data_IF_015863663319
#
_entry.id   IF_015863663319
#
_cell.length_a   1.000
_cell.length_b   1.000
_cell.length_c   1.000
_cell.angle_alpha   90.00
_cell.angle_beta   90.00
_cell.angle_gamma   90.00
#
_symmetry.space_group_name_H-M   'P 1'
#
loop_
_entity.id
_entity.type
_entity.pdbx_description
1 polymer ?
2 non-polymer ?
3 water ?
#
# COMPACT_ATOMS: atom_id res chain seq x y z
N UNK A 1 -3.06 -10.81 -20.99
CA UNK A 1 -4.07 -10.46 -19.94
C UNK A 1 -3.45 -10.13 -18.56
N UNK A 2 -4.29 -9.86 -17.55
CA UNK A 2 -3.79 -9.46 -16.21
C UNK A 2 -2.87 -10.52 -15.58
N UNK A 3 -1.86 -10.08 -14.82
CA UNK A 3 -0.93 -10.99 -14.14
C UNK A 3 -1.47 -11.49 -12.79
N UNK A 4 -2.46 -12.38 -12.87
CA UNK A 4 -3.10 -12.99 -11.71
C UNK A 4 -2.15 -13.83 -10.90
N UNK A 5 -1.28 -14.57 -11.57
CA UNK A 5 -0.33 -15.44 -10.87
C UNK A 5 0.66 -14.66 -9.99
N UNK A 6 1.21 -13.59 -10.57
CA UNK A 6 2.10 -12.70 -9.84
C UNK A 6 1.35 -12.11 -8.65
N UNK A 7 0.16 -11.55 -8.88
CA UNK A 7 -0.68 -10.98 -7.80
C UNK A 7 -0.88 -11.97 -6.65
N UNK A 8 -1.18 -13.21 -7.01
CA UNK A 8 -1.40 -14.25 -6.02
C UNK A 8 -0.14 -14.57 -5.20
N UNK A 9 1.03 -14.70 -5.84
CA UNK A 9 2.29 -14.91 -5.12
C UNK A 9 2.56 -13.78 -4.10
N UNK A 10 2.33 -12.53 -4.50
CA UNK A 10 2.45 -11.41 -3.57
C UNK A 10 1.44 -11.52 -2.41
N UNK A 11 0.19 -11.82 -2.73
CA UNK A 11 -0.82 -11.87 -1.67
C UNK A 11 -0.51 -12.94 -0.62
N UNK A 12 -0.09 -14.10 -1.11
CA UNK A 12 0.17 -15.32 -0.35
C UNK A 12 1.31 -15.13 0.65
N UNK A 13 2.44 -14.60 0.18
CA UNK A 13 3.62 -14.47 1.02
C UNK A 13 3.80 -13.09 1.66
N UNK A 14 3.17 -12.05 1.10
CA UNK A 14 3.44 -10.68 1.56
C UNK A 14 2.30 -9.80 2.05
N UNK A 15 1.12 -10.37 2.35
CA UNK A 15 0.08 -9.53 2.94
C UNK A 15 -0.46 -10.08 4.24
N UNK A 16 -0.94 -9.16 5.08
CA UNK A 16 -1.54 -9.53 6.32
C UNK A 16 -2.74 -8.62 6.44
N UNK A 17 -3.64 -8.95 7.38
CA UNK A 17 -4.76 -8.07 7.67
C UNK A 17 -4.32 -7.18 8.82
N UNK A 18 -4.46 -5.87 8.65
CA UNK A 18 -4.12 -4.93 9.69
C UNK A 18 -5.39 -4.22 10.11
N UNK A 19 -5.52 -3.96 11.40
CA UNK A 19 -6.67 -3.27 11.93
C UNK A 19 -6.25 -2.19 12.93
N UNK A 20 -6.71 -0.97 12.68
CA UNK A 20 -6.42 0.17 13.51
C UNK A 20 -7.77 0.65 14.01
N UNK A 21 -7.77 1.75 14.74
CA UNK A 21 -9.01 2.42 15.11
C UNK A 21 -9.89 2.74 13.89
N UNK A 22 -9.32 2.81 12.69
CA UNK A 22 -10.15 3.16 11.53
C UNK A 22 -10.77 1.95 10.85
N UNK A 23 -10.42 0.75 11.26
CA UNK A 23 -10.98 -0.42 10.62
C UNK A 23 -9.90 -1.28 10.02
N UNK A 24 -10.28 -2.19 9.12
CA UNK A 24 -9.32 -3.16 8.58
C UNK A 24 -8.78 -2.68 7.23
N UNK A 25 -7.56 -3.08 6.91
CA UNK A 25 -6.86 -2.64 5.72
C UNK A 25 -6.02 -3.81 5.34
N UNK A 26 -5.93 -4.05 4.04
CA UNK A 26 -4.96 -4.99 3.52
C UNK A 26 -3.58 -4.37 3.82
N UNK A 27 -2.58 -5.18 4.16
CA UNK A 27 -1.28 -4.62 4.48
C UNK A 27 -0.21 -5.38 3.77
N UNK A 28 0.59 -4.64 3.00
CA UNK A 28 1.70 -5.21 2.26
C UNK A 28 2.97 -5.17 3.10
N UNK A 29 3.58 -6.34 3.30
CA UNK A 29 4.90 -6.48 3.91
C UNK A 29 5.96 -6.42 2.83
N UNK A 30 6.99 -5.60 3.06
CA UNK A 30 7.95 -5.28 2.00
C UNK A 30 9.28 -6.01 2.15
N UNK A 31 9.81 -5.99 3.38
CA UNK A 31 11.02 -6.68 3.74
C UNK A 31 11.14 -6.73 5.28
N UNK A 32 11.91 -7.69 5.78
CA UNK A 32 12.13 -7.77 7.23
C UNK A 32 10.80 -7.65 7.97
N UNK A 33 10.66 -6.63 8.80
CA UNK A 33 9.42 -6.46 9.54
C UNK A 33 8.80 -5.13 9.19
N UNK A 34 9.05 -4.74 7.94
CA UNK A 34 8.62 -3.46 7.44
C UNK A 34 7.46 -3.64 6.46
N UNK A 35 6.40 -2.87 6.65
CA UNK A 35 5.19 -2.97 5.83
C UNK A 35 4.65 -1.58 5.55
N UNK A 36 3.58 -1.52 4.77
CA UNK A 36 2.93 -0.27 4.47
C UNK A 36 1.44 -0.29 4.74
N UNK A 37 0.89 0.90 4.90
CA UNK A 37 -0.55 1.03 5.12
C UNK A 37 -0.92 2.47 4.74
N UNK A 38 -2.16 2.72 4.27
CA UNK A 38 -2.54 4.10 3.96
C UNK A 38 -2.48 5.01 5.18
N UNK A 39 -1.91 6.22 5.00
CA UNK A 39 -1.71 7.13 6.12
C UNK A 39 -3.00 7.39 6.86
N UNK A 40 -4.12 7.43 6.13
CA UNK A 40 -5.40 7.67 6.77
C UNK A 40 -6.01 6.57 7.64
N UNK A 41 -5.38 5.40 7.64
CA UNK A 41 -5.60 4.37 8.67
C UNK A 41 -5.27 4.80 10.11
N UNK A 42 -4.48 5.87 10.29
CA UNK A 42 -4.12 6.39 11.63
C UNK A 42 -3.47 5.36 12.52
N UNK A 43 -2.32 4.82 12.12
CA UNK A 43 -1.58 3.88 12.95
C UNK A 43 -1.14 4.55 14.26
N UNK A 44 -1.25 3.83 15.38
CA UNK A 44 -0.83 4.34 16.70
C UNK A 44 0.40 3.55 17.12
N UNK A 45 0.51 3.20 18.40
CA UNK A 45 1.71 2.49 18.83
C UNK A 45 1.52 0.98 18.94
N UNK A 46 0.29 0.54 18.80
CA UNK A 46 0.03 -0.87 18.56
C UNK A 46 -1.01 -0.97 17.41
N UNK A 47 -1.05 -2.13 16.78
CA UNK A 47 -1.93 -2.40 15.66
C UNK A 47 -2.26 -3.89 15.68
N UNK A 48 -3.46 -4.29 15.23
CA UNK A 48 -3.73 -5.75 15.06
C UNK A 48 -3.27 -6.25 13.74
N UNK A 49 -2.51 -7.34 13.78
CA UNK A 49 -2.03 -8.01 12.60
C UNK A 49 -2.58 -9.45 12.61
N UNK A 50 -3.44 -9.79 11.64
CA UNK A 50 -4.15 -11.09 11.66
C UNK A 50 -4.70 -11.36 13.06
N UNK A 51 -5.36 -10.33 13.59
CA UNK A 51 -6.02 -10.31 14.88
C UNK A 51 -5.13 -10.40 16.12
N UNK A 52 -3.81 -10.39 15.93
CA UNK A 52 -2.85 -10.39 17.02
C UNK A 52 -2.35 -8.95 17.30
N UNK A 53 -2.56 -8.45 18.52
CA UNK A 53 -2.06 -7.12 18.88
C UNK A 53 -0.53 -7.04 18.79
N UNK A 54 -0.03 -5.99 18.14
CA UNK A 54 1.37 -5.95 17.69
C UNK A 54 1.87 -4.53 17.92
N UNK A 55 3.08 -4.45 18.49
CA UNK A 55 3.72 -3.16 18.75
C UNK A 55 4.18 -2.57 17.40
N UNK A 56 3.86 -1.30 17.21
CA UNK A 56 4.41 -0.54 16.09
C UNK A 56 5.69 0.17 16.55
N UNK A 57 6.82 -0.39 16.15
CA UNK A 57 8.13 0.10 16.57
C UNK A 57 8.51 1.41 15.87
N UNK A 58 8.00 1.61 14.65
CA UNK A 58 8.19 2.86 13.94
C UNK A 58 7.06 3.05 12.93
N UNK A 59 6.64 4.29 12.71
CA UNK A 59 5.63 4.60 11.70
C UNK A 59 6.01 5.93 11.02
N UNK A 60 6.34 5.90 9.71
CA UNK A 60 6.72 7.10 8.98
C UNK A 60 5.64 7.45 7.95
N UNK A 61 4.93 8.53 8.18
CA UNK A 61 3.92 9.02 7.28
C UNK A 61 4.61 9.80 6.15
N UNK A 62 4.71 9.22 4.96
CA UNK A 62 5.49 9.87 3.89
C UNK A 62 4.88 11.16 3.36
N UNK A 63 5.74 12.18 3.23
CA UNK A 63 5.37 13.43 2.59
C UNK A 63 6.46 13.82 1.58
N UNK A 64 6.12 14.58 0.52
CA UNK A 64 7.18 14.93 -0.45
C UNK A 64 7.83 16.26 -0.02
N UNK A 65 8.75 16.77 -0.86
CA UNK A 65 9.50 17.97 -0.48
C UNK A 65 8.66 19.23 -0.57
N UNK A 66 7.40 19.11 -1.01
CA UNK A 66 6.46 20.24 -0.91
C UNK A 66 5.67 20.14 0.38
N UNK A 67 6.05 19.18 1.23
CA UNK A 67 5.34 18.93 2.50
C UNK A 67 3.90 18.52 2.19
N UNK A 68 3.73 17.68 1.17
CA UNK A 68 2.40 17.18 0.83
C UNK A 68 2.36 15.69 1.13
N UNK A 69 1.25 15.29 1.76
CA UNK A 69 0.87 13.88 1.93
C UNK A 69 1.09 13.03 0.69
N UNK A 70 1.81 11.92 0.84
CA UNK A 70 1.88 10.84 -0.17
C UNK A 70 0.92 9.67 0.16
N UNK A 71 0.30 9.71 1.35
CA UNK A 71 -0.70 8.70 1.77
C UNK A 71 -0.14 7.30 2.01
N UNK A 72 1.18 7.18 2.01
CA UNK A 72 1.85 5.94 2.41
C UNK A 72 2.43 6.18 3.83
N UNK A 73 2.21 5.21 4.72
CA UNK A 73 2.92 5.11 6.00
C UNK A 73 3.68 3.80 6.05
N UNK A 74 4.98 3.91 6.30
CA UNK A 74 5.80 2.75 6.43
C UNK A 74 5.83 2.40 7.93
N UNK A 75 5.62 1.12 8.28
CA UNK A 75 5.62 0.75 9.67
C UNK A 75 6.66 -0.34 9.89
N UNK A 76 7.27 -0.34 11.08
CA UNK A 76 8.16 -1.40 11.49
C UNK A 76 7.43 -2.12 12.62
N UNK A 77 7.38 -3.46 12.57
CA UNK A 77 6.45 -4.17 13.47
C UNK A 77 7.21 -5.09 14.40
N UNK A 78 6.74 -5.24 15.63
CA UNK A 78 7.41 -6.20 16.52
C UNK A 78 6.77 -7.58 16.31
N UNK A 79 7.33 -8.38 15.41
CA UNK A 79 6.84 -9.74 15.25
C UNK A 79 7.92 -10.68 14.84
N UNK A 80 7.63 -11.97 14.94
CA UNK A 80 8.67 -12.93 14.73
C UNK A 80 8.98 -13.23 13.27
N UNK A 81 7.95 -13.45 12.46
CA UNK A 81 8.14 -13.72 11.01
C UNK A 81 8.76 -12.50 10.26
N UNK A 82 9.73 -12.75 9.38
CA UNK A 82 10.21 -11.76 8.41
C UNK A 82 9.36 -11.85 7.14
N UNK A 83 9.09 -10.72 6.50
CA UNK A 83 8.45 -10.75 5.20
C UNK A 83 9.50 -11.12 4.18
N UNK A 84 9.15 -11.98 3.23
CA UNK A 84 9.97 -12.14 2.01
C UNK A 84 10.34 -10.75 1.43
N UNK A 85 11.57 -10.59 0.98
CA UNK A 85 12.02 -9.26 0.55
C UNK A 85 11.53 -9.00 -0.88
N UNK A 86 10.63 -8.04 -1.06
CA UNK A 86 10.04 -7.84 -2.40
C UNK A 86 10.42 -6.50 -3.01
N UNK A 87 11.42 -5.86 -2.40
CA UNK A 87 11.90 -4.58 -2.91
C UNK A 87 12.34 -4.64 -4.39
N UNK A 88 12.92 -5.74 -4.85
CA UNK A 88 13.28 -5.80 -6.27
C UNK A 88 12.05 -5.76 -7.22
N UNK A 89 10.84 -5.90 -6.67
CA UNK A 89 9.63 -5.81 -7.50
C UNK A 89 9.05 -4.42 -7.50
N UNK A 90 9.66 -3.48 -6.77
CA UNK A 90 9.09 -2.12 -6.74
C UNK A 90 9.68 -1.30 -7.90
N UNK A 91 8.83 -0.51 -8.61
CA UNK A 91 9.34 0.34 -9.67
C UNK A 91 10.32 1.39 -9.17
N UNK A 92 11.31 1.65 -10.00
CA UNK A 92 12.29 2.70 -9.75
C UNK A 92 11.67 4.10 -9.90
N UNK A 93 10.72 4.27 -10.81
CA UNK A 93 10.26 5.61 -11.19
C UNK A 93 8.76 5.63 -11.29
N UNK A 94 8.17 6.82 -11.22
CA UNK A 94 6.79 7.00 -11.64
C UNK A 94 6.59 6.45 -13.07
N UNK A 95 5.37 6.02 -13.36
CA UNK A 95 5.09 5.41 -14.65
C UNK A 95 3.57 5.18 -14.82
N UNK A 96 3.14 4.85 -16.05
CA UNK A 96 1.78 4.42 -16.35
C UNK A 96 1.91 2.92 -16.58
N UNK A 97 0.81 2.19 -16.46
CA UNK A 97 0.90 0.72 -16.55
C UNK A 97 -0.33 0.19 -17.25
N UNK A 98 -0.18 -1.03 -17.75
CA UNK A 98 -1.29 -1.74 -18.39
C UNK A 98 -1.81 -2.89 -17.55
N UNK A 99 -3.13 -3.06 -17.61
CA UNK A 99 -3.74 -4.32 -17.23
C UNK A 99 -3.38 -4.75 -15.79
N UNK A 100 -3.60 -3.83 -14.85
CA UNK A 100 -3.19 -4.08 -13.46
C UNK A 100 -4.24 -4.88 -12.70
N UNK A 101 -3.78 -5.56 -11.65
CA UNK A 101 -4.65 -6.26 -10.69
C UNK A 101 -4.60 -5.56 -9.33
N UNK A 102 -5.76 -5.34 -8.73
CA UNK A 102 -5.92 -4.88 -7.36
C UNK A 102 -6.29 -6.09 -6.48
N UNK A 103 -5.43 -6.43 -5.51
CA UNK A 103 -5.68 -7.58 -4.65
C UNK A 103 -5.90 -7.20 -3.20
N UNK A 104 -6.92 -7.78 -2.60
CA UNK A 104 -7.40 -7.44 -1.25
C UNK A 104 -7.26 -8.64 -0.33
N UNK A 105 -6.84 -8.38 0.92
CA UNK A 105 -6.73 -9.43 1.96
C UNK A 105 -7.20 -8.81 3.29
N UNK A 106 -8.49 -8.96 3.57
CA UNK A 106 -9.11 -8.51 4.83
C UNK A 106 -9.85 -9.70 5.46
N UNK A 107 -10.51 -9.48 6.61
CA UNK A 107 -11.36 -10.51 7.19
C UNK A 107 -12.56 -10.81 6.27
N UNK A 108 -13.22 -9.77 5.74
CA UNK A 108 -14.36 -9.96 4.84
C UNK A 108 -13.95 -10.65 3.51
N UNK A 109 -12.75 -10.37 3.02
CA UNK A 109 -12.29 -10.83 1.71
C UNK A 109 -10.87 -11.32 1.86
N UNK A 110 -10.69 -12.54 2.37
CA UNK A 110 -9.32 -12.98 2.70
C UNK A 110 -8.44 -13.13 1.47
N UNK A 111 -9.02 -13.03 0.29
CA UNK A 111 -8.23 -13.22 -0.89
C UNK A 111 -9.10 -12.97 -2.12
N UNK A 112 -8.94 -11.81 -2.75
CA UNK A 112 -9.79 -11.40 -3.86
C UNK A 112 -8.97 -10.57 -4.85
N UNK A 113 -9.27 -10.72 -6.14
CA UNK A 113 -8.46 -10.18 -7.23
C UNK A 113 -9.37 -9.48 -8.22
N UNK A 114 -9.00 -8.23 -8.53
CA UNK A 114 -9.80 -7.36 -9.36
C UNK A 114 -8.94 -6.72 -10.44
N UNK A 115 -9.13 -7.13 -11.72
CA UNK A 115 -8.51 -6.47 -12.88
C UNK A 115 -9.05 -5.06 -12.96
N UNK A 116 -8.19 -4.05 -12.88
CA UNK A 116 -8.70 -2.69 -12.88
C UNK A 116 -8.39 -1.99 -14.21
N UNK A 117 -7.64 -2.69 -15.07
CA UNK A 117 -7.25 -2.18 -16.39
C UNK A 117 -6.01 -1.28 -16.35
N UNK A 118 -6.04 -0.24 -17.19
CA UNK A 118 -4.94 0.72 -17.30
C UNK A 118 -4.86 1.56 -16.06
N UNK A 119 -3.62 1.88 -15.70
CA UNK A 119 -3.34 2.68 -14.51
C UNK A 119 -2.52 3.88 -14.96
N UNK A 120 -2.99 5.07 -14.64
CA UNK A 120 -2.27 6.24 -15.08
C UNK A 120 -1.67 7.01 -13.89
N UNK A 121 -0.44 7.49 -14.11
CA UNK A 121 0.21 8.44 -13.23
C UNK A 121 -0.62 9.71 -13.26
N UNK A 122 -1.47 9.86 -12.24
CA UNK A 122 -2.42 10.95 -12.13
C UNK A 122 -1.89 12.23 -11.43
N UNK A 123 -1.08 12.07 -10.39
CA UNK A 123 -0.47 13.21 -9.69
C UNK A 123 -1.28 13.68 -8.49
N UNK A 124 -1.75 14.92 -8.57
CA UNK A 124 -2.45 15.55 -7.46
C UNK A 124 -3.88 15.07 -7.34
N UNK A 125 -4.31 14.86 -6.10
CA UNK A 125 -5.69 14.55 -5.76
C UNK A 125 -6.04 15.17 -4.41
N UNK A 126 -7.17 15.87 -4.33
CA UNK A 126 -7.63 16.40 -3.06
C UNK A 126 -8.31 15.32 -2.20
N UNK A 127 -7.57 14.25 -1.91
CA UNK A 127 -8.16 13.05 -1.27
C UNK A 127 -8.76 13.29 0.12
N UNK A 128 -10.09 13.22 0.18
CA UNK A 128 -10.81 13.37 1.43
C UNK A 128 -10.61 14.77 1.99
N UNK A 129 -10.34 15.73 1.10
CA UNK A 129 -10.01 17.11 1.50
C UNK A 129 -8.58 17.30 2.01
N UNK A 130 -7.73 16.28 1.88
CA UNK A 130 -6.28 16.43 2.13
C UNK A 130 -5.50 16.42 0.81
N UNK A 131 -4.78 17.52 0.52
CA UNK A 131 -3.96 17.50 -0.71
C UNK A 131 -3.00 16.30 -0.69
N UNK A 132 -2.92 15.58 -1.81
CA UNK A 132 -2.12 14.35 -1.86
C UNK A 132 -1.42 14.28 -3.20
N UNK A 133 -0.18 13.78 -3.23
CA UNK A 133 0.60 13.71 -4.47
C UNK A 133 0.95 12.29 -4.86
N UNK A 134 1.40 12.11 -6.11
CA UNK A 134 1.93 10.87 -6.57
C UNK A 134 0.85 9.77 -6.64
N UNK A 135 -0.35 10.18 -6.99
CA UNK A 135 -1.49 9.27 -7.11
C UNK A 135 -1.53 8.54 -8.46
N UNK A 136 -1.85 7.24 -8.42
CA UNK A 136 -2.20 6.41 -9.58
C UNK A 136 -3.71 6.28 -9.71
N UNK A 137 -4.23 6.34 -10.95
CA UNK A 137 -5.67 6.26 -11.15
C UNK A 137 -6.04 5.12 -12.12
N UNK A 138 -7.16 4.47 -11.83
CA UNK A 138 -7.68 3.41 -12.67
C UNK A 138 -9.18 3.56 -12.74
N UNK A 139 -9.74 3.20 -13.90
CA UNK A 139 -11.18 3.35 -14.09
C UNK A 139 -11.86 2.11 -13.64
N UNK A 140 -12.10 2.06 -12.35
CA UNK A 140 -12.79 0.96 -11.76
C UNK A 140 -13.51 1.41 -10.50
N UNK A 141 -14.76 0.93 -10.30
CA UNK A 141 -15.54 1.41 -9.16
C UNK A 141 -15.18 0.72 -7.84
N UNK A 142 -14.04 1.12 -7.29
CA UNK A 142 -13.51 0.54 -6.07
C UNK A 142 -14.28 0.97 -4.85
N UNK A 143 -14.20 0.17 -3.80
CA UNK A 143 -15.11 0.36 -2.66
C UNK A 143 -14.39 0.48 -1.32
N UNK A 144 -15.10 1.02 -0.33
CA UNK A 144 -14.66 0.93 1.06
C UNK A 144 -14.39 -0.55 1.33
N UNK A 145 -13.33 -0.83 2.09
CA UNK A 145 -13.00 -2.23 2.37
C UNK A 145 -11.79 -2.62 1.52
N UNK A 146 -11.46 -1.82 0.51
CA UNK A 146 -10.37 -2.17 -0.41
C UNK A 146 -9.07 -1.38 -0.17
N UNK A 147 -9.08 -0.45 0.80
CA UNK A 147 -7.86 0.33 1.08
C UNK A 147 -6.72 -0.54 1.57
N UNK A 148 -5.51 -0.22 1.09
CA UNK A 148 -4.34 -1.08 1.35
C UNK A 148 -4.21 -2.13 0.27
N UNK A 149 -5.26 -2.29 -0.54
CA UNK A 149 -5.19 -3.33 -1.58
C UNK A 149 -3.96 -3.11 -2.44
N UNK A 150 -3.33 -4.20 -2.86
CA UNK A 150 -2.08 -4.17 -3.57
C UNK A 150 -2.34 -4.12 -5.09
N UNK A 151 -1.74 -3.12 -5.75
CA UNK A 151 -1.85 -2.96 -7.20
C UNK A 151 -0.58 -3.48 -7.83
N UNK A 152 -0.75 -4.50 -8.67
CA UNK A 152 0.35 -5.09 -9.37
C UNK A 152 0.13 -5.13 -10.90
N UNK A 153 1.25 -5.20 -11.66
CA UNK A 153 1.28 -5.84 -12.97
C UNK A 153 2.25 -7.01 -12.79
N UNK A 154 2.44 -7.85 -13.80
CA UNK A 154 3.52 -8.83 -13.69
C UNK A 154 4.91 -8.23 -13.38
N UNK A 155 5.50 -8.80 -12.35
CA UNK A 155 6.83 -8.44 -11.93
C UNK A 155 6.92 -7.11 -11.23
N UNK A 156 5.83 -6.35 -11.11
CA UNK A 156 5.88 -5.08 -10.37
C UNK A 156 4.78 -4.86 -9.34
N UNK A 157 5.20 -4.41 -8.16
CA UNK A 157 4.27 -3.95 -7.14
C UNK A 157 4.29 -2.44 -7.13
N UNK A 158 3.17 -1.82 -7.51
CA UNK A 158 3.23 -0.45 -7.99
C UNK A 158 2.60 0.53 -7.07
N UNK A 159 1.79 0.03 -6.14
CA UNK A 159 1.06 0.91 -5.25
C UNK A 159 0.07 0.19 -4.35
N UNK A 160 -0.57 0.95 -3.47
CA UNK A 160 -1.63 0.42 -2.60
C UNK A 160 -2.83 1.32 -2.68
N UNK A 161 -4.01 0.72 -2.65
CA UNK A 161 -5.26 1.44 -2.89
C UNK A 161 -5.60 2.35 -1.72
N UNK A 162 -6.07 3.56 -2.02
CA UNK A 162 -6.27 4.54 -0.97
C UNK A 162 -7.57 5.29 -1.10
N UNK A 163 -8.22 5.19 -2.27
CA UNK A 163 -9.41 6.03 -2.48
C UNK A 163 -10.17 5.82 -3.79
N UNK A 164 -11.32 6.47 -3.90
CA UNK A 164 -12.20 6.33 -5.09
C UNK A 164 -13.37 7.28 -5.02
N UNK A 165 -14.05 7.46 -6.16
CA UNK A 165 -15.18 8.40 -6.26
C UNK A 165 -16.46 7.69 -6.75
N UNK A 166 -16.43 6.36 -6.78
CA UNK A 166 -17.57 5.58 -7.28
C UNK A 166 -17.41 5.15 -8.73
N UNK A 167 -16.53 5.82 -9.47
CA UNK A 167 -16.21 5.40 -10.83
C UNK A 167 -14.72 5.07 -11.02
N UNK A 168 -13.80 5.89 -10.48
CA UNK A 168 -12.36 5.56 -10.50
C UNK A 168 -11.84 5.13 -9.14
N UNK A 169 -10.71 4.42 -9.16
CA UNK A 169 -9.96 4.12 -7.95
C UNK A 169 -8.60 4.82 -7.95
N UNK A 170 -8.05 5.05 -6.76
CA UNK A 170 -6.78 5.72 -6.59
C UNK A 170 -5.83 4.93 -5.69
N UNK A 171 -4.59 4.80 -6.14
CA UNK A 171 -3.54 4.16 -5.35
C UNK A 171 -2.44 5.16 -5.08
N UNK A 172 -1.78 5.00 -3.94
CA UNK A 172 -0.56 5.76 -3.66
C UNK A 172 0.60 4.96 -4.21
N UNK A 173 1.52 5.63 -4.92
CA UNK A 173 2.66 4.91 -5.51
C UNK A 173 3.58 4.32 -4.47
N UNK A 174 4.17 3.19 -4.82
CA UNK A 174 5.29 2.68 -4.08
C UNK A 174 6.49 2.83 -5.00
N UNK A 175 7.57 3.40 -4.49
CA UNK A 175 8.83 3.46 -5.25
C UNK A 175 9.94 2.74 -4.53
N UNK A 176 10.85 2.15 -5.29
CA UNK A 176 11.97 1.43 -4.72
C UNK A 176 12.75 2.23 -3.66
N UNK A 177 12.97 3.50 -3.93
CA UNK A 177 13.83 4.26 -3.02
C UNK A 177 13.13 4.57 -1.69
N UNK A 178 11.84 4.26 -1.54
CA UNK A 178 11.19 4.44 -0.23
C UNK A 178 11.80 3.50 0.79
N UNK A 179 12.42 2.43 0.33
CA UNK A 179 12.78 1.34 1.24
C UNK A 179 14.26 0.98 1.28
N UNK A 180 15.12 1.79 0.68
CA UNK A 180 16.56 1.46 0.65
C UNK A 180 17.17 1.74 2.04
N UNK A 181 18.05 0.84 2.50
CA UNK A 181 18.72 0.97 3.83
C UNK A 181 19.56 2.25 3.84
N UNK A 182 19.29 3.18 4.75
CA UNK A 182 19.72 4.58 4.48
C UNK A 182 20.46 5.41 5.58
N UNK A 183 19.82 6.52 5.98
CA UNK A 183 20.45 7.73 6.58
C UNK A 183 20.12 8.01 8.08
N UNK A 184 21.17 8.32 8.87
CA UNK A 184 21.06 8.76 10.30
C UNK A 184 20.43 10.16 10.45
N UNK A 185 19.24 10.20 11.05
CA UNK A 185 18.26 11.26 10.82
C UNK A 185 17.22 11.17 11.93
N UNK A 186 17.05 12.24 12.70
CA UNK A 186 15.98 12.32 13.71
C UNK A 186 14.64 12.58 13.00
N UNK A 187 13.71 11.62 13.05
CA UNK A 187 12.48 11.75 12.25
C UNK A 187 11.14 12.01 12.98
N UNK A 188 11.15 12.11 14.31
CA UNK A 188 9.90 12.32 15.08
C UNK A 188 9.93 13.59 15.96
N UNK A 189 10.88 13.88 16.64
X LIG B 1 -13.45 13.59 -4.21
X LIG B 1 -10.95 13.52 -4.21
X LIG B 1 -12.58 4.94 5.66
X LIG B 1 -12.25 12.54 -6.12
X LIG B 1 -12.09 5.26 7.08
X LIG B 1 -8.71 5.72 5.37
X LIG B 1 -7.59 5.21 4.70
X LIG B 1 -7.25 5.66 3.41
X LIG B 1 -17.04 11.90 -1.46
X LIG B 1 -12.22 12.77 -4.61
X LIG B 1 -14.86 8.65 0.69
X LIG B 1 -12.20 11.50 -3.93
X LIG B 1 -12.45 11.29 -2.51
X LIG B 1 -12.36 12.26 -1.75
X LIG B 1 -12.71 10.03 -2.11
X LIG B 1 -12.97 9.67 -0.71
X LIG B 1 -14.46 9.25 -0.66
X LIG B 1 -15.22 10.45 -0.86
X LIG B 1 -16.40 10.54 -1.72
X LIG B 1 -12.03 8.58 -0.27
X LIG B 1 -11.53 8.66 0.94
X LIG B 1 -11.72 7.70 -1.06
X LIG B 1 -10.59 7.65 1.46
X LIG B 1 -11.34 6.32 1.58
X LIG B 1 -10.07 8.19 2.79
X LIG B 1 -17.45 9.47 -1.38
X LIG B 1 -16.02 10.46 -3.21
X LIG B 1 -12.43 6.31 2.15
X LIG B 1 -10.79 5.22 1.02
X LIG B 1 -9.19 7.15 3.47
X LIG B 1 -9.52 6.69 4.76
X LIG B 1 -8.05 6.63 2.81
X LIG B 1 -11.45 3.91 1.05
X LIG B 1 -11.63 3.47 -0.42
X LIG B 1 -12.55 4.41 -1.26
X LIG B 1 -10.56 2.96 1.87
X LIG B 1 -13.00 3.82 -2.58
X LIG B 1 -12.27 3.21 -3.36
X LIG B 1 -14.22 4.11 -2.78
X LIG B 1 -14.89 4.97 -1.79
X LIG B 1 -13.90 4.81 -0.62
X LIG B 1 -10.64 3.29 3.37
X LIG B 1 -12.00 3.04 4.01
X LIG B 1 -12.29 3.57 5.34
X LIG B 1 -12.86 2.34 3.47
#
# INVERSE_FOLDING_TARGET
>A
GPGFDFAQAIMKKNTVVARTEKGEFTMLGVHDRVAVIPTHASVGETIYINDVETKVLDACALRDLTDTNLEITIVKLDRNQKFRDIRHFLPRYEDDYNDAVLSVHTSKFPNMYIPVGQVTNYGFLNLGGTPTHRILMYNFPTRAGQCGGVVTTTGKVIGIHVGGNGAQGFAAMLLHSYFTDTQKHHHHHH
>B hetero
1 G86 C1 C2 C3 C4 C5 C7 C9 C11 C12 C13 C14 O15 C17 O19 N21 C23 C25 O27 C29 C31 N33 O35 C37 C39 C41 C43 C45 O47 N49 C51 C53 C55 C57 C59 C61 C63 C65 O66 N69 C71 C73 C82 C84 O86 O88
#
